data_IF_039577845837
#
_entry.id   IF_039577845837
#
_cell.length_a   1.000
_cell.length_b   1.000
_cell.length_c   1.000
_cell.angle_alpha   90.00
_cell.angle_beta   90.00
_cell.angle_gamma   90.00
#
_symmetry.space_group_name_H-M   'P 1'
#
loop_
_entity.id
_entity.type
_entity.pdbx_description
1 polymer ?
#
# COMPACT_ATOMS: atom_id res chain seq x y z
N UNK A 1 75.57 12.66 -23.25
CA UNK A 1 74.27 11.61 -23.89
C UNK A 1 73.30 12.85 -24.00
N UNK A 2 73.05 12.89 -25.54
CA UNK A 2 71.99 14.02 -26.03
C UNK A 2 70.89 12.94 -26.31
N UNK A 3 69.61 13.29 -26.16
CA UNK A 3 68.68 12.11 -26.20
C UNK A 3 66.73 13.27 -25.98
N UNK A 4 66.63 14.03 -26.88
CA UNK A 4 65.42 14.63 -26.69
C UNK A 4 65.01 14.37 -28.34
N UNK A 5 63.63 13.51 -28.70
CA UNK A 5 63.45 13.54 -29.61
C UNK A 5 62.07 12.39 -29.94
N UNK A 6 60.78 12.53 -29.78
CA UNK A 6 59.89 12.66 -30.72
C UNK A 6 59.28 11.02 -30.39
N UNK A 7 58.51 10.53 -30.24
CA UNK A 7 57.10 9.29 -30.48
C UNK A 7 56.22 9.71 -30.84
N UNK A 8 55.45 10.06 -31.94
CA UNK A 8 53.94 10.80 -31.70
C UNK A 8 52.97 8.92 -31.70
N UNK A 9 52.51 9.30 -30.37
CA UNK A 9 51.10 8.20 -30.46
C UNK A 9 49.73 9.44 -30.39
N UNK A 10 49.80 9.00 -31.85
CA UNK A 10 48.26 8.79 -32.54
C UNK A 10 47.57 9.76 -32.12
N UNK A 11 47.23 11.04 -32.25
CA UNK A 11 45.40 11.62 -32.66
C UNK A 11 44.64 11.08 -33.61
N UNK A 12 43.93 10.22 -33.19
CA UNK A 12 42.81 9.69 -34.39
C UNK A 12 41.71 10.53 -34.35
N UNK A 13 41.26 10.59 -35.52
CA UNK A 13 40.09 11.85 -35.83
C UNK A 13 39.33 12.43 -35.20
N UNK A 14 39.34 13.79 -35.11
CA UNK A 14 37.65 14.23 -34.68
C UNK A 14 37.30 14.44 -36.02
N UNK A 15 36.17 13.67 -35.80
CA UNK A 15 34.94 13.42 -36.89
C UNK A 15 34.19 14.89 -36.94
N UNK A 16 34.10 15.21 -38.00
CA UNK A 16 33.53 16.83 -38.13
C UNK A 16 32.00 16.68 -37.31
N UNK A 17 31.89 17.50 -36.13
CA UNK A 17 30.63 17.65 -35.64
C UNK A 17 29.33 18.30 -35.88
N UNK A 18 28.78 17.00 -36.53
CA UNK A 18 27.31 17.21 -37.06
C UNK A 18 26.68 18.88 -36.12
N UNK A 19 25.89 19.27 -37.44
CA UNK A 19 25.24 20.63 -36.74
C UNK A 19 24.23 19.96 -35.70
N UNK A 20 24.27 20.22 -34.60
CA UNK A 20 23.31 19.82 -33.27
C UNK A 20 23.66 18.83 -32.55
N UNK A 21 25.21 18.06 -32.55
CA UNK A 21 25.71 17.32 -31.83
C UNK A 21 25.87 18.06 -30.30
N UNK A 22 26.22 19.44 -30.14
CA UNK A 22 26.09 19.77 -28.84
C UNK A 22 25.18 20.10 -28.19
N UNK A 23 24.09 20.21 -29.11
CA UNK A 23 22.95 20.47 -27.96
C UNK A 23 22.15 19.24 -27.97
N UNK A 24 22.68 17.90 -28.96
CA UNK A 24 22.14 16.92 -28.16
C UNK A 24 23.24 16.30 -26.68
N UNK A 25 24.30 16.52 -26.60
CA UNK A 25 24.55 16.81 -25.36
C UNK A 25 24.31 17.16 -24.42
N UNK A 26 24.04 18.59 -24.46
CA UNK A 26 23.45 19.43 -23.21
C UNK A 26 22.08 18.60 -23.22
N UNK A 27 21.32 18.37 -24.20
CA UNK A 27 19.79 17.20 -23.85
C UNK A 27 20.50 16.43 -22.72
N UNK A 28 21.31 15.19 -23.09
CA UNK A 28 21.58 13.87 -22.70
C UNK A 28 22.06 14.57 -21.62
N UNK A 29 22.79 15.52 -21.48
CA UNK A 29 23.25 16.14 -19.91
C UNK A 29 22.33 16.61 -18.52
N UNK A 30 21.33 16.98 -19.40
CA UNK A 30 20.18 17.58 -18.41
C UNK A 30 19.37 16.61 -18.00
N UNK A 31 18.90 15.46 -18.95
CA UNK A 31 18.56 14.09 -18.97
C UNK A 31 19.27 13.77 -17.66
N UNK A 32 20.52 13.06 -17.88
CA UNK A 32 21.21 12.94 -16.82
C UNK A 32 21.26 13.37 -15.34
N UNK A 33 21.60 14.83 -15.05
CA UNK A 33 20.79 15.63 -13.62
C UNK A 33 19.44 15.26 -13.66
N UNK A 34 18.17 15.51 -14.46
CA UNK A 34 17.03 15.19 -14.11
C UNK A 34 16.19 13.86 -13.28
N UNK A 35 17.59 12.76 -14.00
CA UNK A 35 17.78 11.53 -13.57
C UNK A 35 17.98 11.04 -12.18
N UNK A 36 19.31 12.13 -12.18
CA UNK A 36 19.85 11.74 -10.85
C UNK A 36 19.12 12.72 -9.67
N UNK A 37 18.01 13.66 -9.77
CA UNK A 37 17.24 14.35 -8.77
C UNK A 37 16.12 13.58 -8.81
N UNK A 38 15.63 12.56 -9.66
CA UNK A 38 14.39 11.82 -9.53
C UNK A 38 14.08 10.78 -8.80
N UNK A 39 15.20 10.85 -7.73
CA UNK A 39 15.61 9.40 -7.14
C UNK A 39 14.94 9.44 -5.63
N UNK A 40 14.12 10.90 -5.55
CA UNK A 40 13.15 10.86 -5.15
C UNK A 40 11.94 10.36 -5.94
N UNK A 41 11.61 9.03 -5.30
CA UNK A 41 10.12 8.03 -6.02
C UNK A 41 9.18 9.19 -6.83
N UNK A 42 9.50 8.43 -7.79
CA UNK A 42 7.85 9.22 -8.71
C UNK A 42 6.94 8.36 -8.38
N UNK A 43 6.19 9.02 -7.36
CA UNK A 43 5.04 9.34 -6.62
C UNK A 43 4.28 9.90 -7.57
N UNK A 44 3.60 9.54 -8.98
CA UNK A 44 2.72 9.55 -9.61
C UNK A 44 1.68 10.39 -9.23
N UNK A 45 2.07 12.16 -9.16
CA UNK A 45 0.79 13.11 -8.15
C UNK A 45 -0.25 12.88 -8.67
N UNK A 46 -1.04 12.61 -10.06
CA UNK A 46 -1.95 11.97 -10.68
C UNK A 46 -2.87 10.65 -9.77
N UNK A 47 -1.79 9.84 -9.50
CA UNK A 47 -3.00 8.83 -9.07
C UNK A 47 -2.92 8.73 -7.38
N UNK A 48 -2.37 9.67 -6.82
CA UNK A 48 -2.89 10.40 -5.34
C UNK A 48 -3.93 11.13 -5.63
N UNK A 49 -3.98 12.19 -7.23
CA UNK A 49 -5.43 13.40 -7.29
C UNK A 49 -6.78 12.17 -7.47
N UNK A 50 -6.41 11.17 -8.07
CA UNK A 50 -7.74 11.00 -8.47
C UNK A 50 -8.04 10.04 -7.48
N UNK A 51 -7.52 9.22 -6.74
CA UNK A 51 -7.76 8.17 -4.90
C UNK A 51 -8.19 9.59 -4.23
N UNK A 52 -7.95 10.56 -4.01
CA UNK A 52 -8.09 11.42 -3.15
C UNK A 52 -9.28 11.98 -3.74
N UNK A 53 -9.67 12.39 -4.93
CA UNK A 53 -11.23 12.61 -5.80
C UNK A 53 -12.34 11.95 -5.20
N UNK A 54 -12.12 10.38 -5.48
CA UNK A 54 -13.19 9.63 -5.04
C UNK A 54 -13.34 9.46 -3.67
N UNK A 55 -12.22 9.22 -2.95
CA UNK A 55 -12.04 8.91 -1.10
C UNK A 55 -13.09 10.34 -0.79
N UNK A 56 -12.66 11.77 -1.23
CA UNK A 56 -13.92 12.84 -0.92
C UNK A 56 -15.14 12.82 -1.20
N UNK A 57 -15.23 12.56 -2.28
CA UNK A 57 -16.63 12.30 -2.80
C UNK A 57 -17.48 11.65 -1.78
N UNK A 58 -16.58 10.24 -1.68
CA UNK A 58 -17.52 9.02 -0.75
C UNK A 58 -17.73 9.93 0.45
N UNK A 59 -16.39 10.27 0.96
CA UNK A 59 -16.64 10.25 2.48
C UNK A 59 -18.11 11.42 2.54
N UNK A 60 -17.92 12.58 1.59
CA UNK A 60 -18.51 13.96 1.20
C UNK A 60 -20.81 13.27 1.54
N UNK A 61 -20.40 12.14 0.89
CA UNK A 61 -21.84 11.50 0.70
C UNK A 61 -22.65 11.37 2.36
N UNK A 62 -21.87 11.06 3.32
CA UNK A 62 -22.09 10.55 4.23
C UNK A 62 -22.13 9.15 4.85
N UNK A 63 -22.49 8.57 3.92
CA UNK A 63 -22.42 7.09 3.76
C UNK A 63 -21.14 5.72 3.45
N UNK A 64 -20.85 5.58 5.27
CA UNK A 64 -19.64 5.13 5.06
C UNK A 64 -19.63 3.79 4.58
N UNK A 65 -20.65 2.83 4.22
CA UNK A 65 -19.73 1.88 3.41
C UNK A 65 -19.48 2.20 1.57
N UNK A 66 -20.05 3.44 1.27
CA UNK A 66 -19.29 4.03 0.12
C UNK A 66 -17.68 4.25 0.47
N UNK A 67 -17.52 5.40 1.54
CA UNK A 67 -16.27 5.55 1.81
C UNK A 67 -15.63 4.02 2.27
N UNK A 68 -16.19 3.04 2.57
CA UNK A 68 -15.24 1.97 3.46
C UNK A 68 -14.93 1.02 1.84
N UNK A 69 -15.67 1.23 1.12
CA UNK A 69 -15.39 0.40 -0.39
C UNK A 69 -14.10 1.52 -1.02
N UNK A 70 -14.35 2.58 -1.02
CA UNK A 70 -13.42 3.74 -1.71
C UNK A 70 -12.00 3.37 -0.81
N UNK A 71 -12.00 3.10 0.55
CA UNK A 71 -10.56 2.99 1.06
C UNK A 71 -10.02 1.56 0.68
N UNK A 72 -11.01 0.37 1.02
CA UNK A 72 -10.28 -0.52 0.52
C UNK A 72 -9.90 -0.69 -0.83
N UNK A 73 -10.53 -0.27 -1.98
CA UNK A 73 -9.94 -0.35 -2.80
C UNK A 73 -8.40 0.32 -3.36
N UNK A 74 -8.55 1.58 -2.51
CA UNK A 74 -7.69 2.63 -2.82
C UNK A 74 -6.52 1.81 -1.95
N UNK A 75 -6.48 1.38 -0.71
CA UNK A 75 -5.21 0.74 -0.07
C UNK A 75 -4.93 -1.26 -0.76
N UNK A 76 -5.82 -1.35 -1.40
CA UNK A 76 -5.77 -2.94 -1.82
C UNK A 76 -6.39 -4.13 -0.52
N UNK A 77 -6.73 -3.54 0.55
CA UNK A 77 -7.69 -4.81 1.78
C UNK A 77 -8.77 -4.95 1.17
N UNK A 78 -9.27 -6.09 2.27
CA UNK A 78 -10.54 -6.48 2.00
C UNK A 78 -11.71 -5.46 2.30
N UNK A 79 -12.93 -5.26 2.35
CA UNK A 79 -13.81 -4.38 2.79
C UNK A 79 -14.49 -4.55 4.98
N UNK A 80 -14.25 -5.86 5.06
CA UNK A 80 -14.20 -6.12 6.30
C UNK A 80 -13.23 -5.11 6.90
N UNK A 81 -11.29 -5.45 6.61
CA UNK A 81 -10.35 -4.93 7.35
C UNK A 81 -11.31 -3.06 7.12
N UNK A 82 -11.21 -2.49 5.78
CA UNK A 82 -11.36 -1.20 5.65
C UNK A 82 -12.76 -0.75 6.57
N UNK A 83 -13.56 -1.41 6.89
CA UNK A 83 -14.74 -1.22 7.93
C UNK A 83 -14.31 -1.25 9.47
N UNK A 84 -13.66 -2.23 9.54
CA UNK A 84 -13.19 -2.13 10.89
C UNK A 84 -11.89 -0.62 11.01
N UNK A 85 -11.44 -0.25 10.13
CA UNK A 85 -10.59 0.95 10.63
C UNK A 85 -11.34 2.47 10.92
N UNK A 86 -12.33 1.75 9.91
CA UNK A 86 -13.36 3.15 10.36
C UNK A 86 -14.42 3.10 11.02
N UNK A 87 -15.25 2.33 11.69
CA UNK A 87 -15.73 1.82 12.30
C UNK A 87 -15.47 2.26 14.08
N UNK A 88 -13.94 2.27 14.58
CA UNK A 88 -13.05 2.21 15.37
C UNK A 88 -13.78 4.07 15.72
N UNK A 89 -13.47 4.00 17.16
CA UNK A 89 -14.27 5.84 17.61
C UNK A 89 -12.63 6.38 17.64
N UNK A 90 -11.55 5.81 17.15
CA UNK A 90 -10.27 6.68 17.39
C UNK A 90 -10.07 6.84 15.20
N UNK A 91 -10.16 7.87 15.11
CA UNK A 91 -9.47 8.42 13.50
C UNK A 91 -8.09 7.84 13.38
N UNK A 92 -7.24 7.65 14.10
CA UNK A 92 -5.89 7.22 13.93
C UNK A 92 -5.51 5.82 13.31
N UNK A 93 -6.48 4.92 12.79
CA UNK A 93 -5.88 3.83 12.51
C UNK A 93 -6.45 4.96 10.51
N UNK A 94 -7.40 5.30 10.75
CA UNK A 94 -7.72 5.88 8.89
C UNK A 94 -6.45 7.34 8.68
N UNK A 95 -5.57 7.38 9.88
CA UNK A 95 -4.50 8.74 9.61
C UNK A 95 -3.50 7.40 8.88
N UNK A 96 -3.15 6.35 9.64
CA UNK A 96 -2.16 5.82 9.11
C UNK A 96 -2.55 5.16 7.37
N UNK A 97 -3.66 4.55 7.64
CA UNK A 97 -4.47 4.50 6.12
C UNK A 97 -4.23 5.49 5.06
N UNK A 98 -4.60 7.15 5.36
CA UNK A 98 -4.05 8.09 4.52
C UNK A 98 -2.74 8.19 4.39
N UNK A 99 -1.86 8.51 5.43
CA UNK A 99 -0.40 8.83 5.32
C UNK A 99 0.06 7.54 4.65
N UNK A 100 0.09 6.53 4.34
CA UNK A 100 0.08 5.40 3.46
C UNK A 100 -0.27 5.63 2.04
N UNK A 101 -0.87 6.36 1.79
CA UNK A 101 -1.86 7.20 0.81
C UNK A 101 -0.72 8.16 0.35
N UNK A 102 -0.12 9.02 0.56
CA UNK A 102 0.77 9.91 0.79
C UNK A 102 0.31 11.03 0.07
N UNK A 103 -1.05 11.31 0.94
CA UNK A 103 -2.12 12.87 0.84
C UNK A 103 -1.10 13.39 1.99
N UNK A 104 -1.50 14.53 1.18
CA UNK A 104 -1.04 15.86 1.75
C UNK A 104 -2.04 16.27 3.23
N UNK A 105 -1.44 17.31 4.15
CA UNK A 105 -2.34 17.17 5.06
C UNK A 105 -3.45 18.05 5.04
N UNK A 106 -4.12 18.54 4.16
CA UNK A 106 -5.23 19.83 3.82
C UNK A 106 -5.70 18.41 3.89
N UNK A 107 -5.51 17.90 2.62
CA UNK A 107 -6.31 16.64 1.52
C UNK A 107 -6.50 15.37 2.52
N UNK A 108 -5.69 15.03 3.34
CA UNK A 108 -6.10 13.98 4.75
C UNK A 108 -6.74 14.43 6.01
N UNK A 109 -7.10 15.78 5.99
CA UNK A 109 -7.71 16.75 7.49
C UNK A 109 -9.57 16.92 6.47
N UNK A 110 -9.17 16.70 5.07
CA UNK A 110 -10.78 17.18 4.85
C UNK A 110 -11.63 15.91 4.71
N UNK A 111 -10.88 14.55 4.39
CA UNK A 111 -11.35 13.25 4.09
C UNK A 111 -11.77 13.26 6.02
N UNK A 112 -10.99 13.15 6.83
CA UNK A 112 -11.38 13.15 8.58
C UNK A 112 -12.48 13.60 8.84
N UNK A 113 -12.55 14.74 8.60
CA UNK A 113 -13.79 15.88 8.68
C UNK A 113 -14.64 15.06 8.44
N UNK A 114 -15.21 15.34 7.48
CA UNK A 114 -15.97 14.40 6.27
C UNK A 114 -16.46 13.01 7.22
N UNK A 115 -15.65 12.58 7.45
CA UNK A 115 -16.01 10.96 7.93
C UNK A 115 -16.14 11.15 9.62
N UNK A 116 -15.76 12.13 10.20
CA UNK A 116 -15.82 11.91 11.55
C UNK A 116 -16.26 13.70 11.69
N UNK A 117 -17.03 14.22 11.58
CA UNK A 117 -17.69 16.04 12.09
C UNK A 117 -17.31 16.04 13.55
N UNK A 118 -17.67 14.58 14.21
CA UNK A 118 -18.13 15.10 15.65
C UNK A 118 -16.78 15.43 16.34
N UNK A 119 -15.73 14.58 15.61
CA UNK A 119 -13.95 15.05 16.47
C UNK A 119 -13.43 16.44 16.49
N UNK A 120 -14.05 17.35 15.90
CA UNK A 120 -13.43 18.62 15.67
C UNK A 120 -14.39 19.51 15.93
N UNK A 121 -14.79 19.90 16.65
CA UNK A 121 -15.33 20.48 17.52
C UNK A 121 -14.52 22.26 18.05
N UNK A 122 -13.67 22.15 18.17
CA UNK A 122 -12.68 23.43 18.38
C UNK A 122 -11.58 23.52 17.73
N UNK A 123 -10.62 24.78 17.65
CA UNK A 123 -9.24 24.45 16.76
C UNK A 123 -8.37 23.58 17.52
N UNK A 124 -8.11 23.52 18.48
CA UNK A 124 -7.15 22.93 19.63
C UNK A 124 -7.06 20.61 19.05
N UNK A 125 -8.24 20.34 18.59
CA UNK A 125 -8.80 19.50 17.87
C UNK A 125 -7.78 19.02 16.46
N UNK A 126 -7.78 20.40 15.81
CA UNK A 126 -7.18 20.62 14.21
C UNK A 126 -5.62 20.59 14.45
N UNK A 127 -5.49 21.21 15.43
CA UNK A 127 -3.85 21.53 15.70
C UNK A 127 -3.25 19.97 16.16
N UNK A 128 -3.74 19.30 17.56
CA UNK A 128 -3.73 17.60 17.61
C UNK A 128 -3.65 16.75 16.37
N UNK A 129 -4.75 16.90 15.81
CA UNK A 129 -4.40 16.32 13.84
C UNK A 129 -3.41 16.53 13.37
N UNK A 130 -2.89 17.72 12.96
CA UNK A 130 -1.57 18.35 12.08
C UNK A 130 -0.83 17.71 12.64
N UNK A 131 -0.63 18.24 14.22
CA UNK A 131 0.79 17.37 14.71
C UNK A 131 0.62 16.17 14.94
N UNK A 132 -0.24 15.26 15.15
CA UNK A 132 -0.10 13.45 14.64
C UNK A 132 0.13 13.49 13.67
N UNK A 133 -0.12 13.67 12.26
CA UNK A 133 -0.46 13.59 11.27
C UNK A 133 1.13 14.02 10.66
N UNK A 134 1.74 14.68 10.89
CA UNK A 134 3.42 15.14 10.83
C UNK A 134 4.33 14.17 11.34
N UNK A 135 4.03 13.79 12.66
CA UNK A 135 4.67 12.81 13.85
C UNK A 135 4.37 11.01 12.88
N UNK A 136 3.48 10.96 12.10
CA UNK A 136 3.42 9.63 11.46
C UNK A 136 4.17 9.95 10.21
N UNK A 137 5.25 9.13 9.78
CA UNK A 137 6.43 9.09 9.26
C UNK A 137 5.23 7.88 7.79
N UNK A 138 5.73 8.05 6.58
CA UNK A 138 5.06 7.52 5.56
C UNK A 138 5.62 6.20 5.62
N UNK A 139 6.56 6.03 5.32
CA UNK A 139 7.16 4.28 5.49
C UNK A 139 6.70 3.32 7.18
N UNK A 140 6.32 4.14 8.44
CA UNK A 140 5.57 3.81 9.33
C UNK A 140 4.35 3.12 9.06
N UNK A 141 3.29 4.48 8.23
CA UNK A 141 2.19 4.01 8.13
C UNK A 141 1.79 2.71 6.72
N UNK A 142 2.99 2.67 5.85
CA UNK A 142 3.21 1.60 4.46
C UNK A 142 2.73 0.10 5.63
N UNK A 143 4.20 0.48 6.54
CA UNK A 143 4.28 -1.09 7.42
C UNK A 143 3.10 -1.53 7.77
N UNK A 144 1.74 -0.45 8.76
CA UNK A 144 0.96 -0.94 9.15
C UNK A 144 -0.24 -1.61 7.97
N UNK A 145 0.10 -0.93 7.02
CA UNK A 145 -0.99 -1.10 5.67
C UNK A 145 -0.43 -2.44 5.57
N UNK A 146 0.73 -2.70 4.83
CA UNK A 146 1.02 -4.25 5.17
C UNK A 146 1.03 -5.43 5.87
N UNK A 147 0.58 -4.81 6.97
CA UNK A 147 0.15 -6.09 7.98
C UNK A 147 -1.23 -6.33 8.41
N UNK A 148 -2.10 -4.84 7.85
CA UNK A 148 -3.43 -5.30 7.18
C UNK A 148 -3.34 -6.20 5.90
N UNK A 149 -3.02 -6.21 4.89
CA UNK A 149 -2.58 -6.75 4.07
C UNK A 149 -2.54 -8.05 4.11
N UNK A 150 -1.19 -8.67 5.04
CA UNK A 150 -1.27 -10.01 5.51
C UNK A 150 -2.12 -10.85 6.28
N UNK A 151 -2.71 -9.92 6.74
CA UNK A 151 -4.16 -9.89 8.06
C UNK A 151 -5.36 -10.40 6.87
N UNK A 152 -5.54 -9.76 5.87
CA UNK A 152 -6.68 -9.67 4.99
C UNK A 152 -6.22 -11.57 4.04
N UNK A 153 -5.06 -11.51 3.91
CA UNK A 153 -4.70 -12.90 3.25
C UNK A 153 -4.93 -13.80 3.92
N UNK A 154 -4.05 -13.80 5.25
CA UNK A 154 -4.24 -15.06 6.20
C UNK A 154 -5.85 -15.24 6.78
N UNK A 155 -6.30 -14.45 6.81
CA UNK A 155 -7.86 -14.64 6.58
C UNK A 155 -8.82 -15.55 5.31
N UNK A 156 -8.18 -14.74 4.33
CA UNK A 156 -8.95 -15.86 2.79
C UNK A 156 -8.15 -16.66 2.80
N UNK A 157 -6.93 -17.27 3.43
CA UNK A 157 -6.41 -18.89 3.41
C UNK A 157 -7.54 -19.69 4.77
N UNK A 158 -7.12 -19.13 5.85
CA UNK A 158 -8.27 -19.56 6.29
C UNK A 158 -9.87 -19.97 6.19
N UNK A 159 -10.51 -18.96 5.63
CA UNK A 159 -11.54 -18.91 5.05
C UNK A 159 -11.89 -20.22 3.93
N UNK A 160 -10.84 -20.45 3.52
CA UNK A 160 -10.92 -21.53 1.78
C UNK A 160 -10.47 -22.78 2.59
N UNK A 161 -9.90 -23.34 3.79
CA UNK A 161 -9.82 -24.49 3.76
C UNK A 161 -11.20 -25.50 3.93
N UNK A 162 -11.75 -25.83 3.27
CA UNK A 162 -13.18 -26.48 3.20
C UNK A 162 -12.91 -27.11 4.50
N UNK A 163 -13.96 -26.71 5.26
CA UNK A 163 -14.52 -27.82 6.56
C UNK A 163 -14.56 -29.11 5.79
N UNK A 164 -13.64 -30.22 6.07
CA UNK A 164 -13.89 -31.38 6.02
C UNK A 164 -14.82 -31.91 6.73
N UNK A 165 -16.22 -31.69 6.60
CA UNK A 165 -17.62 -32.49 7.51
C UNK A 165 -17.61 -33.32 7.04
N UNK A 166 -17.06 -34.31 6.58
CA UNK A 166 -16.71 -36.25 6.67
C UNK A 166 -15.91 -36.01 7.19
N UNK A 167 -16.19 -36.62 8.65
CA UNK A 167 -15.42 -37.11 9.92
C UNK A 167 -16.67 -38.50 9.65
N UNK A 168 -17.04 -39.09 8.52
CA UNK A 168 -17.45 -40.45 8.58
C UNK A 168 -16.73 -41.96 9.60
N UNK A 169 -16.57 -41.57 10.63
CA UNK A 169 -15.67 -42.35 11.75
C UNK A 169 -16.51 -43.74 11.44
N UNK A 170 -16.27 -44.51 10.44
CA UNK A 170 -16.37 -46.47 10.54
C UNK A 170 -15.10 -46.55 10.41
N UNK A 171 -14.74 -47.33 10.89
CA UNK A 171 -14.96 -48.95 11.49
C UNK A 171 -14.93 -49.19 12.89
N UNK A 172 -15.68 -49.88 13.70
CA UNK A 172 -15.15 -51.43 13.60
C UNK A 172 -16.26 -52.44 13.74
N UNK A 173 -16.58 -53.35 13.30
CA UNK A 173 -17.14 -54.70 13.29
C UNK A 173 -16.57 -55.55 14.40
N UNK A 174 -17.69 -55.66 15.42
CA UNK A 174 -17.32 -56.20 16.48
C UNK A 174 -18.06 -57.67 16.30
N UNK A 175 -17.29 -58.63 15.81
CA UNK A 175 -17.38 -60.12 15.43
C UNK A 175 -17.05 -60.84 16.74
N UNK A 176 -18.20 -60.67 17.71
CA UNK A 176 -18.43 -61.13 18.86
C UNK A 176 -19.64 -61.95 19.39
N UNK A 177 -20.66 -61.65 18.52
CA UNK A 177 -22.10 -62.05 18.73
C UNK A 177 -23.02 -63.38 18.34
N UNK A 178 -21.67 -63.82 17.75
CA UNK A 178 -22.39 -65.09 17.09
C UNK A 178 -21.95 -66.82 17.60
N UNK A 179 -21.13 -66.82 18.47
CA UNK A 179 -21.07 -67.91 19.36
C UNK A 179 -21.77 -68.18 20.38
N UNK A 180 -22.84 -67.66 21.26
CA UNK A 180 -23.10 -67.52 22.39
C UNK A 180 -24.77 -68.21 22.30
N UNK A 181 -25.27 -68.35 21.78
CA UNK A 181 -26.75 -69.05 21.28
C UNK A 181 -27.19 -70.49 20.72
N UNK A 182 -25.50 -71.59 21.04
CA UNK A 182 -26.15 -72.83 20.99
C UNK A 182 -25.69 -73.46 21.61
N UNK A 183 -26.50 -73.47 23.19
CA UNK A 183 -25.96 -74.79 24.39
C UNK A 183 -27.18 -74.43 25.11
N UNK A 184 -27.60 -75.20 25.90
CA UNK A 184 -28.84 -75.23 27.08
C UNK A 184 -30.08 -74.87 26.51
N UNK A 185 -30.91 -76.67 25.89
CA UNK A 185 -31.69 -77.40 26.99
C UNK A 185 -32.86 -76.57 27.15
#
# INVERSE_FOLDING_TARGET
>A
MAGNGAEAAAAAPSAPKLPGSAAETARRRLRSMMLAEGEATSVNPFVGSATYSKLRETALTGKAAFFQTALADALDIDFSTARSLTEHSSYVSLLAALRALDLSEDRAFLIVVAVYPREFPHPQAIRIFLDRYRLLHHEAALDKVRGWKAETLSRAVRGNTPVAANGDQAPDVDKASLRASLKAS
#
